data_IF_794486471746
#
_entry.id   IF_794486471746
#
_cell.length_a   1.000
_cell.length_b   1.000
_cell.length_c   1.000
_cell.angle_alpha   90.00
_cell.angle_beta   90.00
_cell.angle_gamma   90.00
#
_symmetry.space_group_name_H-M   'P 1'
#
loop_
_entity.id
_entity.type
_entity.pdbx_description
1 polymer ?
#
# COMPACT_ATOMS: atom_id res chain seq x y z
N UNK A 1 -54.18 -20.31 -29.60
CA UNK A 1 -52.71 -20.28 -28.23
C UNK A 1 -51.81 -20.46 -28.84
N UNK A 2 -51.21 -19.06 -28.79
CA UNK A 2 -49.83 -18.69 -29.38
C UNK A 2 -48.81 -18.63 -28.41
N UNK A 3 -47.99 -19.17 -27.59
CA UNK A 3 -46.93 -18.52 -26.81
C UNK A 3 -46.27 -17.76 -26.89
N UNK A 4 -45.69 -17.10 -26.06
CA UNK A 4 -45.07 -16.01 -26.55
C UNK A 4 -43.65 -16.43 -25.92
N UNK A 5 -42.22 -15.94 -26.69
CA UNK A 5 -41.15 -16.52 -26.44
C UNK A 5 -40.53 -15.74 -24.87
N UNK A 6 -40.44 -16.23 -24.07
CA UNK A 6 -39.74 -15.75 -22.90
C UNK A 6 -38.53 -15.28 -23.17
N UNK A 7 -38.30 -13.85 -22.98
CA UNK A 7 -36.74 -13.03 -23.39
C UNK A 7 -35.41 -13.42 -22.19
N UNK A 8 -34.82 -14.60 -22.90
CA UNK A 8 -34.00 -14.71 -22.03
C UNK A 8 -33.22 -13.68 -20.87
N UNK A 9 -32.88 -14.31 -19.82
CA UNK A 9 -32.13 -13.90 -18.71
C UNK A 9 -30.96 -13.45 -19.31
N UNK A 10 -30.74 -12.46 -19.47
CA UNK A 10 -29.32 -11.75 -19.40
C UNK A 10 -28.59 -12.03 -18.56
N UNK A 11 -27.64 -12.62 -19.24
CA UNK A 11 -26.25 -12.91 -17.93
C UNK A 11 -26.21 -11.59 -17.29
N UNK A 12 -26.43 -11.30 -16.00
CA UNK A 12 -26.17 -10.34 -15.57
C UNK A 12 -24.53 -9.87 -15.24
N UNK A 13 -24.10 -8.95 -16.22
CA UNK A 13 -22.91 -8.63 -16.73
C UNK A 13 -22.07 -8.52 -15.80
N UNK A 14 -20.74 -9.42 -15.04
CA UNK A 14 -19.85 -8.83 -14.31
C UNK A 14 -19.31 -7.75 -15.18
N UNK A 15 -19.10 -6.68 -14.11
CA UNK A 15 -18.70 -5.66 -14.61
C UNK A 15 -17.22 -5.18 -14.35
N UNK A 16 -15.91 -5.94 -14.75
CA UNK A 16 -15.10 -6.21 -14.66
C UNK A 16 -14.54 -4.68 -15.50
N UNK A 17 -14.07 -3.80 -14.41
CA UNK A 17 -13.75 -2.23 -14.61
C UNK A 17 -12.05 -2.55 -15.24
N UNK A 18 -12.12 -2.31 -16.63
CA UNK A 18 -10.72 -1.47 -17.00
C UNK A 18 -9.81 -1.27 -15.89
N UNK A 19 -8.80 -1.69 -15.89
CA UNK A 19 -7.63 -1.58 -15.24
C UNK A 19 -7.19 0.25 -15.00
N UNK A 20 -7.23 0.38 -16.27
CA UNK A 20 -7.34 1.93 -16.71
C UNK A 20 -8.06 2.79 -15.91
N UNK A 21 -9.83 2.44 -15.71
CA UNK A 21 -10.68 3.19 -14.99
C UNK A 21 -10.59 3.29 -13.93
N UNK A 22 -10.36 1.89 -13.50
CA UNK A 22 -10.21 1.78 -11.67
C UNK A 22 -9.38 2.56 -11.22
N UNK A 23 -8.06 2.74 -12.00
CA UNK A 23 -6.63 3.71 -11.99
C UNK A 23 -7.10 5.20 -12.03
N UNK A 24 -8.24 5.62 -12.42
CA UNK A 24 -8.61 6.85 -13.13
C UNK A 24 -9.47 7.74 -11.55
N UNK A 25 -10.19 6.33 -11.32
CA UNK A 25 -11.25 6.19 -9.89
C UNK A 25 -10.68 6.96 -8.86
N UNK A 26 -9.09 5.71 -8.82
CA UNK A 26 -8.26 5.85 -7.12
C UNK A 26 -7.13 7.34 -7.81
N UNK A 27 -7.27 7.59 -8.65
CA UNK A 27 -6.20 9.40 -8.44
C UNK A 27 -7.55 10.45 -8.27
N UNK A 28 -8.53 10.48 -8.79
CA UNK A 28 -9.40 10.82 -7.84
C UNK A 28 -9.99 11.16 -6.16
N UNK A 29 -10.01 9.89 -6.29
CA UNK A 29 -10.49 9.26 -4.57
C UNK A 29 -8.80 9.94 -3.66
N UNK A 30 -7.80 9.59 -4.48
CA UNK A 30 -6.49 10.22 -3.76
C UNK A 30 -6.97 12.02 -3.43
N UNK A 31 -7.47 12.49 -4.42
CA UNK A 31 -6.84 14.08 -4.73
C UNK A 31 -8.06 14.16 -3.83
N UNK A 32 -9.61 14.03 -3.25
CA UNK A 32 -10.20 14.20 -2.60
C UNK A 32 -10.41 14.14 -0.81
N UNK A 33 -9.49 13.17 -0.74
CA UNK A 33 -8.88 12.87 0.47
C UNK A 33 -7.72 13.10 1.04
N UNK A 34 -6.54 14.15 0.52
CA UNK A 34 -5.18 14.15 0.43
C UNK A 34 -4.53 13.96 2.49
N UNK A 35 -4.94 15.04 3.02
CA UNK A 35 -4.87 14.58 4.49
C UNK A 35 -4.71 12.81 5.29
N UNK A 36 -5.76 12.11 4.71
CA UNK A 36 -5.79 10.76 5.05
C UNK A 36 -4.79 9.97 3.54
N UNK A 37 -4.42 9.95 2.61
CA UNK A 37 -3.38 9.13 1.76
C UNK A 37 -2.23 9.67 2.27
N UNK A 38 -2.20 11.06 2.97
CA UNK A 38 -0.87 11.53 3.49
C UNK A 38 -0.51 10.38 5.01
N UNK A 39 -1.73 10.39 5.45
CA UNK A 39 -1.53 9.81 6.70
C UNK A 39 -0.54 8.56 5.97
N UNK A 40 -1.52 7.28 5.54
CA UNK A 40 -0.96 6.19 4.98
C UNK A 40 0.21 6.14 4.53
N UNK A 41 0.62 6.94 3.26
CA UNK A 41 1.69 7.18 2.46
C UNK A 41 2.61 8.15 3.66
N UNK A 42 2.91 8.38 4.27
CA UNK A 42 4.01 8.93 5.42
C UNK A 42 3.97 7.73 6.40
N UNK A 43 3.67 7.12 7.04
CA UNK A 43 3.44 5.18 7.35
C UNK A 43 4.47 4.27 6.48
N UNK A 44 4.31 4.29 5.43
CA UNK A 44 5.13 3.73 4.86
C UNK A 44 6.29 4.09 4.38
N UNK A 45 6.54 4.94 3.95
CA UNK A 45 7.41 5.89 3.30
C UNK A 45 8.70 6.14 4.64
N UNK A 46 7.94 6.27 5.87
CA UNK A 46 8.70 6.30 6.92
C UNK A 46 9.60 4.89 7.33
N UNK A 47 8.51 3.88 7.28
CA UNK A 47 8.87 2.39 7.44
C UNK A 47 10.30 2.34 6.69
N UNK A 48 9.94 2.64 5.45
CA UNK A 48 10.73 1.88 4.13
C UNK A 48 11.85 2.84 4.04
N UNK A 49 11.66 4.15 4.41
CA UNK A 49 12.99 4.62 4.50
C UNK A 49 13.97 4.13 5.75
N UNK A 50 13.47 3.59 6.87
CA UNK A 50 14.10 3.74 7.91
C UNK A 50 14.80 1.69 7.67
N UNK A 51 13.91 1.06 6.97
CA UNK A 51 14.62 -0.48 6.20
C UNK A 51 15.60 0.29 5.27
N UNK A 52 15.73 0.88 4.19
CA UNK A 52 16.13 1.09 3.66
C UNK A 52 17.55 1.46 4.32
N UNK A 53 17.45 2.45 5.18
CA UNK A 53 18.68 3.19 6.19
C UNK A 53 19.48 2.25 6.56
N UNK A 54 18.82 1.28 7.14
CA UNK A 54 19.39 0.04 7.92
C UNK A 54 20.26 -0.90 7.44
N UNK A 55 19.70 -1.15 6.45
CA UNK A 55 19.65 -2.39 4.61
C UNK A 55 21.23 -1.82 4.36
N UNK A 56 21.26 -0.54 4.12
CA UNK A 56 22.32 0.69 3.38
C UNK A 56 23.57 0.50 4.02
N UNK A 57 23.42 0.79 5.50
CA UNK A 57 23.65 0.75 6.57
C UNK A 57 24.61 0.10 7.19
N UNK A 58 24.37 -1.49 6.99
CA UNK A 58 24.69 -2.95 7.29
C UNK A 58 25.51 -3.07 6.14
N UNK A 59 25.32 -2.85 4.64
CA UNK A 59 26.53 -2.70 3.45
C UNK A 59 27.38 -2.07 3.33
N UNK A 60 27.12 -0.84 4.27
CA UNK A 60 28.72 0.24 4.12
C UNK A 60 29.66 -0.31 5.54
N UNK A 61 29.13 -1.01 6.39
CA UNK A 61 29.84 -1.31 7.48
C UNK A 61 30.64 -2.61 7.13
N UNK A 62 30.00 -3.21 5.99
CA UNK A 62 30.66 -4.72 5.93
C UNK A 62 32.02 -4.18 4.35
N UNK A 63 31.60 -3.33 3.99
CA UNK A 63 32.53 -2.89 2.77
C UNK A 63 34.11 -2.35 3.94
N UNK A 64 33.97 -1.35 5.35
CA UNK A 64 34.84 -1.13 5.94
C UNK A 64 35.59 -2.52 6.68
N UNK A 65 35.12 -3.36 6.35
CA UNK A 65 36.01 -4.75 7.77
C UNK A 65 34.88 -5.07 8.74
N UNK A 66 34.15 -4.26 9.05
CA UNK A 66 33.00 -4.23 9.84
C UNK A 66 31.82 -5.97 9.89
N UNK A 67 31.72 -6.30 10.84
CA UNK A 67 30.65 -6.94 10.55
C UNK A 67 29.29 -6.58 9.81
N UNK A 68 28.54 -6.87 9.26
CA UNK A 68 27.29 -7.15 8.94
C UNK A 68 26.18 -7.12 9.44
N UNK A 69 24.83 -6.57 9.07
CA UNK A 69 23.58 -6.82 9.60
C UNK A 69 23.67 -7.45 10.72
N UNK A 70 23.41 -6.96 11.66
CA UNK A 70 23.69 -7.84 13.47
C UNK A 70 21.84 -8.19 13.49
N UNK A 71 22.02 -9.54 14.15
CA UNK A 71 20.37 -9.95 14.61
C UNK A 71 19.53 -8.46 15.17
N UNK A 72 19.78 -7.51 15.61
CA UNK A 72 19.50 -6.29 16.53
C UNK A 72 18.88 -5.43 15.08
N UNK A 73 19.60 -4.98 14.22
CA UNK A 73 18.97 -4.28 12.96
C UNK A 73 17.90 -5.40 12.34
N UNK A 74 17.50 -6.36 12.35
CA UNK A 74 17.05 -6.77 11.41
C UNK A 74 15.59 -6.99 12.45
N UNK A 75 16.00 -7.33 13.44
CA UNK A 75 14.58 -7.13 14.55
C UNK A 75 14.15 -5.98 14.71
N UNK A 76 14.60 -4.86 14.65
CA UNK A 76 13.95 -3.33 14.91
C UNK A 76 13.61 -3.25 13.80
N UNK A 77 14.08 -3.69 12.42
CA UNK A 77 13.50 -3.67 11.13
C UNK A 77 11.90 -4.06 11.07
N UNK A 78 11.73 -5.20 11.17
CA UNK A 78 10.82 -5.76 11.44
C UNK A 78 9.75 -5.33 12.78
N UNK A 79 10.39 -4.45 13.43
CA UNK A 79 8.96 -3.96 14.51
C UNK A 79 8.69 -2.49 13.58
N UNK A 80 9.29 -1.97 12.52
CA UNK A 80 8.94 -0.82 12.06
C UNK A 80 8.76 -1.25 10.88
N UNK A 81 8.11 -2.74 10.36
CA UNK A 81 7.49 -3.15 9.44
C UNK A 81 5.73 -3.35 10.09
N UNK A 82 5.81 -4.07 11.12
CA UNK A 82 4.86 -4.08 12.07
C UNK A 82 3.61 -2.77 12.16
N UNK A 83 4.46 -2.07 12.81
CA UNK A 83 4.06 -0.47 13.06
C UNK A 83 3.77 0.18 11.94
N UNK A 84 3.90 0.21 10.49
CA UNK A 84 3.72 0.59 9.37
C UNK A 84 2.50 -0.67 8.76
N UNK A 85 2.19 -1.44 9.70
CA UNK A 85 0.96 -2.69 8.68
C UNK A 85 -0.16 -2.38 9.65
N UNK A 86 0.22 -1.86 10.96
CA UNK A 86 -0.59 -1.46 11.94
C UNK A 86 -1.45 -0.24 11.60
N UNK A 87 -0.84 0.82 11.23
CA UNK A 87 -0.78 2.60 10.78
C UNK A 87 -2.15 2.20 9.13
N UNK A 88 -1.68 1.40 8.40
CA UNK A 88 -1.94 1.36 7.15
C UNK A 88 -3.84 0.22 7.47
N UNK A 89 -3.64 -0.66 8.55
CA UNK A 89 -4.76 -1.33 8.79
C UNK A 89 -6.08 -0.33 9.26
N UNK A 90 -5.48 0.55 10.67
CA UNK A 90 -6.33 1.44 10.97
C UNK A 90 -6.42 2.73 9.85
N UNK A 91 -5.74 3.42 9.48
CA UNK A 91 -5.84 4.28 8.29
C UNK A 91 -7.23 3.52 7.21
N UNK A 92 -6.95 2.30 6.99
CA UNK A 92 -7.80 1.94 5.88
C UNK A 92 -9.61 1.69 6.39
N UNK A 93 -9.68 1.01 7.62
CA UNK A 93 -10.38 0.88 8.32
C UNK A 93 -11.22 2.31 8.87
N UNK A 94 -10.84 3.10 8.90
CA UNK A 94 -11.07 4.77 9.19
C UNK A 94 -12.46 5.05 7.45
N UNK A 95 -11.10 4.64 6.31
CA UNK A 95 -11.94 4.95 5.12
C UNK A 95 -13.00 3.80 5.21
N UNK A 96 -12.65 2.79 5.50
CA UNK A 96 -14.61 1.78 5.17
C UNK A 96 -15.61 2.73 6.07
N UNK A 97 -15.15 2.90 7.03
CA UNK A 97 -16.39 3.43 7.62
C UNK A 97 -16.92 4.68 7.30
N UNK A 98 -16.12 5.98 6.70
CA UNK A 98 -16.11 7.40 6.65
C UNK A 98 -17.18 7.06 4.15
N UNK A 99 -16.53 5.84 3.76
CA UNK A 99 -17.32 5.37 2.74
C UNK A 99 -18.25 4.55 2.70
N UNK A 100 -18.76 4.25 4.05
CA UNK A 100 -19.79 3.44 4.46
C UNK A 100 -21.08 3.52 3.34
N UNK A 101 -21.86 4.22 3.12
CA UNK A 101 -23.12 4.95 2.16
C UNK A 101 -22.46 4.49 0.45
N UNK A 102 -20.80 5.30 0.26
CA UNK A 102 -20.83 5.38 -0.84
C UNK A 102 -20.46 3.96 -1.53
N UNK A 103 -20.27 2.62 -0.38
CA UNK A 103 -20.10 1.58 -0.84
C UNK A 103 -21.43 0.83 -1.25
N UNK A 104 -22.12 1.09 -0.08
CA UNK A 104 -23.42 0.82 -0.76
C UNK A 104 -24.10 1.02 -1.54
N UNK A 105 -24.14 2.24 -1.99
CA UNK A 105 -24.55 2.41 -3.15
C UNK A 105 -24.35 1.70 -4.14
N UNK A 106 -22.57 1.22 -4.49
CA UNK A 106 -22.27 0.95 -5.58
C UNK A 106 -22.43 -0.67 -5.45
N UNK A 107 -23.13 -1.07 -3.96
CA UNK A 107 -23.39 -2.41 -4.55
C UNK A 107 -24.74 -2.48 -4.86
N UNK A 108 -25.72 -1.73 -4.46
CA UNK A 108 -26.60 -1.44 -4.78
C UNK A 108 -26.83 -1.57 -6.80
N UNK A 109 -26.35 -0.87 -7.37
CA UNK A 109 -26.33 -0.66 -8.04
C UNK A 109 -25.48 -1.79 -8.74
N UNK A 110 -25.64 -2.98 -8.36
CA UNK A 110 -24.96 -4.65 -8.42
C UNK A 110 -23.27 -5.00 -8.66
N UNK A 111 -22.94 -3.91 -8.25
CA UNK A 111 -21.30 -4.35 -7.80
C UNK A 111 -20.80 -5.48 -7.05
N UNK A 112 -20.21 -6.93 -7.23
CA UNK A 112 -19.98 -8.10 -6.30
C UNK A 112 -19.12 -7.10 -5.33
N UNK A 113 -18.92 -8.09 -4.15
CA UNK A 113 -17.84 -7.98 -3.49
C UNK A 113 -16.62 -8.02 -3.80
N UNK A 114 -16.21 -8.85 -4.85
CA UNK A 114 -14.82 -9.10 -5.47
C UNK A 114 -14.74 -7.58 -5.80
N UNK A 115 -15.38 -6.92 -6.72
CA UNK A 115 -15.20 -5.47 -7.30
C UNK A 115 -14.95 -4.31 -6.13
N UNK A 116 -15.37 -4.35 -4.83
CA UNK A 116 -15.26 -3.39 -4.14
C UNK A 116 -13.84 -4.02 -3.07
N UNK A 117 -13.79 -5.42 -3.21
CA UNK A 117 -12.07 -5.51 -2.53
C UNK A 117 -11.11 -5.40 -3.25
N UNK A 118 -11.09 -5.30 -4.78
CA UNK A 118 -9.97 -5.42 -5.68
C UNK A 118 -10.00 -3.95 -5.81
N UNK A 119 -10.89 -2.66 -5.61
CA UNK A 119 -10.59 -1.38 -5.23
C UNK A 119 -9.72 -1.17 -4.37
N UNK A 120 -10.13 -1.63 -2.98
CA UNK A 120 -8.82 -1.19 -1.43
C UNK A 120 -8.34 -1.83 -2.07
N UNK A 121 -7.80 -3.28 -2.36
CA UNK A 121 -6.32 -3.31 -3.19
C UNK A 121 -5.17 -2.70 -3.86
N UNK A 122 -6.08 -2.02 -4.94
CA UNK A 122 -5.33 -1.52 -5.94
C UNK A 122 -5.12 0.04 -4.97
N UNK A 123 -6.04 0.58 -3.99
CA UNK A 123 -5.44 1.80 -3.66
C UNK A 123 -4.54 1.48 -3.03
N UNK A 124 -4.42 0.50 -2.34
CA UNK A 124 -3.35 -0.24 -0.79
C UNK A 124 -2.28 -0.43 -1.76
N UNK A 125 -2.18 -0.60 -3.31
CA UNK A 125 -0.55 -1.19 -3.56
C UNK A 125 0.11 -0.03 -4.18
N UNK A 126 -1.04 0.90 -4.71
CA UNK A 126 -0.29 2.60 -5.34
C UNK A 126 -0.24 3.12 -3.82
N UNK A 127 -0.35 2.98 -2.96
CA UNK A 127 0.06 3.89 -2.15
C UNK A 127 1.05 3.28 -1.11
N UNK A 128 1.07 1.72 -1.67
CA UNK A 128 2.59 1.03 -1.27
C UNK A 128 4.12 1.18 -1.92
N UNK A 129 3.50 1.38 -3.08
CA UNK A 129 4.03 1.67 -4.46
C UNK A 129 4.71 2.90 -4.15
N UNK A 130 4.04 4.28 -4.41
CA UNK A 130 4.24 5.22 -4.21
C UNK A 130 5.41 5.66 -2.79
N UNK A 131 4.62 5.12 -1.62
CA UNK A 131 5.31 5.50 -0.51
C UNK A 131 6.95 4.45 -0.51
N UNK A 132 6.64 3.66 -0.76
CA UNK A 132 7.70 2.99 -1.24
C UNK A 132 9.01 3.43 -1.61
N UNK A 133 8.90 3.97 -3.34
CA UNK A 133 9.51 4.88 -4.02
C UNK A 133 10.16 5.73 -3.47
N UNK A 134 9.38 6.82 -2.77
CA UNK A 134 9.50 8.08 -2.15
C UNK A 134 10.63 7.55 -0.53
N UNK A 135 9.94 6.51 0.18
CA UNK A 135 10.84 5.94 1.19
C UNK A 135 12.24 5.32 0.98
N UNK A 136 12.35 4.55 -0.12
CA UNK A 136 13.71 4.30 -0.83
C UNK A 136 14.59 4.90 -0.66
N UNK A 137 14.34 6.34 -1.71
CA UNK A 137 14.72 7.35 -1.95
C UNK A 137 15.94 8.15 -0.69
N UNK A 138 14.47 7.96 0.10
CA UNK A 138 15.02 9.23 1.49
C UNK A 138 15.50 8.47 2.18
N UNK A 139 15.50 7.11 2.23
CA UNK A 139 16.42 6.02 2.97
C UNK A 139 17.99 5.83 3.11
N UNK A 140 17.63 5.60 1.19
CA UNK A 140 19.09 5.57 1.00
C UNK A 140 20.03 6.81 1.07
N UNK A 141 19.13 8.49 1.00
CA UNK A 141 20.11 9.88 0.91
C UNK A 141 19.95 9.79 2.59
N UNK A 142 19.36 9.33 3.43
CA UNK A 142 19.67 9.20 5.24
C UNK A 142 20.86 8.56 5.53
N UNK A 143 21.28 7.44 4.97
CA UNK A 143 22.11 6.38 5.36
C UNK A 143 23.51 6.85 4.36
N UNK A 144 23.39 7.45 3.67
CA UNK A 144 24.76 8.43 2.59
C UNK A 144 25.17 9.77 3.47
N UNK A 145 23.95 10.16 3.69
CA UNK A 145 24.56 11.43 4.96
C UNK A 145 25.05 10.98 6.16
N UNK A 146 24.39 10.12 6.59
CA UNK A 146 25.09 9.66 8.42
C UNK A 146 26.49 9.10 8.37
N UNK A 147 26.86 8.64 7.22
CA UNK A 147 27.98 8.11 7.20
C UNK A 147 28.71 9.78 6.69
N UNK A 148 28.60 10.57 5.71
CA UNK A 148 29.06 11.48 5.49
C UNK A 148 29.66 12.38 6.31
N UNK A 149 28.62 12.60 7.44
CA UNK A 149 28.61 13.43 8.56
C UNK A 149 29.90 12.68 9.81
N UNK A 150 30.24 11.38 9.64
CA UNK A 150 30.93 10.47 10.64
C UNK A 150 32.72 10.43 9.49
N UNK A 151 32.93 10.93 8.58
CA UNK A 151 33.96 11.24 7.77
C UNK A 151 34.39 10.34 7.08
N UNK A 152 33.24 9.47 6.33
CA UNK A 152 33.38 7.99 6.03
C UNK A 152 32.95 8.91 4.46
N UNK A 153 34.10 8.64 3.44
CA UNK A 153 33.77 8.59 2.39
C UNK A 153 32.96 7.52 1.66
N UNK A 154 31.94 7.46 1.75
CA UNK A 154 30.85 5.71 0.96
C UNK A 154 30.76 6.36 -0.73
N UNK A 155 31.66 7.10 -1.40
CA UNK A 155 30.97 7.65 -2.33
C UNK A 155 31.44 6.80 -3.39
N UNK A 156 30.30 5.45 -3.98
CA UNK A 156 30.50 4.87 -5.45
C UNK A 156 31.63 4.08 -5.59
N UNK A 157 32.58 3.52 -4.69
CA UNK A 157 33.08 2.34 -4.89
C UNK A 157 32.30 0.69 -5.15
N UNK A 158 32.24 0.73 -6.65
CA UNK A 158 31.14 -0.52 -6.40
C UNK A 158 30.46 -1.12 -6.52
N UNK A 159 29.25 -0.04 -5.17
CA UNK A 159 28.27 -0.66 -4.63
C UNK A 159 26.86 -0.36 -5.50
N UNK A 160 27.11 0.41 -7.39
CA UNK A 160 26.29 0.59 -6.97
C UNK A 160 24.65 -0.01 -7.52
N UNK A 161 25.43 -1.39 -7.68
CA UNK A 161 24.37 -2.61 -8.35
C UNK A 161 23.77 -3.15 -7.07
N UNK A 162 24.41 -3.43 -5.60
CA UNK A 162 24.10 -3.45 -4.27
C UNK A 162 22.57 -2.58 -3.95
N UNK A 163 23.20 -0.95 -4.31
CA UNK A 163 22.07 -0.49 -3.64
C UNK A 163 20.85 -0.08 -5.00
N UNK A 164 20.96 -0.07 -6.44
CA UNK A 164 19.55 -1.08 -6.82
C UNK A 164 19.26 -1.76 -6.57
N UNK A 165 19.66 -2.64 -6.31
CA UNK A 165 18.72 -3.83 -5.12
C UNK A 165 18.07 -3.62 -4.34
N UNK A 166 18.87 -3.15 -3.35
CA UNK A 166 18.03 -2.77 -2.23
C UNK A 166 16.89 -1.66 -2.03
N UNK A 167 17.27 -0.68 -3.32
CA UNK A 167 15.75 0.01 -3.29
C UNK A 167 14.42 -1.02 -4.34
N UNK A 168 15.13 -1.88 -4.63
CA UNK A 168 13.85 -2.88 -5.45
C UNK A 168 13.65 -3.76 -4.52
N UNK A 169 13.87 -4.14 -4.00
CA UNK A 169 13.54 -5.06 -2.46
C UNK A 169 12.61 -4.36 -2.00
N UNK A 170 12.83 -3.04 -1.36
CA UNK A 170 12.38 -1.89 -0.48
C UNK A 170 11.08 -2.05 -0.95
N UNK A 171 11.01 -1.68 -2.56
CA UNK A 171 9.55 -1.10 -3.17
C UNK A 171 8.47 -2.52 -3.42
N UNK A 172 9.14 -3.46 -3.41
CA UNK A 172 8.39 -4.72 -3.44
C UNK A 172 7.97 -5.12 -1.97
N UNK A 173 8.72 -5.08 -1.16
CA UNK A 173 8.65 -5.15 0.66
C UNK A 173 7.28 -4.49 1.07
N UNK A 174 7.52 -2.63 0.32
CA UNK A 174 6.72 -1.75 0.66
C UNK A 174 4.99 -2.32 0.00
N UNK A 175 5.16 -2.88 -1.33
CA UNK A 175 3.83 -3.48 -2.13
C UNK A 175 3.25 -4.75 -1.04
N UNK A 176 3.92 -5.32 -0.75
CA UNK A 176 3.42 -6.90 0.27
C UNK A 176 2.74 -6.44 0.97
N UNK A 177 3.51 -5.20 2.22
CA UNK A 177 3.53 -4.76 3.23
C UNK A 177 1.67 -4.48 3.26
N UNK A 178 1.90 -3.42 2.62
CA UNK A 178 0.72 -2.47 1.54
C UNK A 178 -0.96 -3.57 1.68
N UNK A 179 -0.83 -4.48 0.66
CA UNK A 179 -1.61 -5.28 -0.01
C UNK A 179 -1.82 -6.33 1.13
N UNK A 180 -0.98 -6.65 2.08
CA UNK A 180 -1.39 -7.97 3.39
C UNK A 180 -2.18 -6.86 4.37
N UNK A 181 -1.05 -5.62 4.89
CA UNK A 181 -2.06 -5.02 5.81
C UNK A 181 -3.66 -4.20 5.39
N UNK A 182 -3.51 -4.48 3.93
CA UNK A 182 -5.01 -3.28 3.63
C UNK A 182 -6.02 -4.74 3.23
N UNK A 183 -5.48 -6.41 3.42
CA UNK A 183 -6.61 -7.23 2.84
C UNK A 183 -8.02 -7.76 3.95
N UNK A 184 -7.66 -7.38 5.49
CA UNK A 184 -8.37 -7.45 6.36
C UNK A 184 -9.31 -6.29 5.76
N UNK A 185 -8.99 -5.37 5.97
CA UNK A 185 -10.06 -3.83 6.25
C UNK A 185 -10.78 -4.02 4.79
N UNK A 186 -9.81 -4.27 3.47
CA UNK A 186 -11.30 -4.21 2.16
C UNK A 186 -12.06 -5.51 1.82
N UNK A 187 -11.10 -6.33 2.74
CA UNK A 187 -12.85 -7.89 2.88
C UNK A 187 -13.47 -7.44 3.70
N UNK A 188 -13.25 -6.38 5.25
CA UNK A 188 -14.43 -6.39 5.88
C UNK A 188 -15.15 -5.35 5.09
N UNK A 189 -14.65 -4.43 4.14
CA UNK A 189 -15.58 -3.06 3.65
C UNK A 189 -16.59 -4.01 2.46
N UNK A 190 -15.72 -4.82 1.60
CA UNK A 190 -16.32 -5.98 0.59
C UNK A 190 -17.69 -7.01 1.26
N UNK A 191 -18.04 -7.04 2.46
CA UNK A 191 -18.50 -7.66 3.17
C UNK A 191 -19.94 -6.61 3.40
N UNK A 192 -19.70 -5.43 3.54
CA UNK A 192 -20.60 -4.62 3.77
C UNK A 192 -22.07 -4.68 3.68
N UNK A 193 -23.52 -4.84 4.19
CA UNK A 193 -24.30 -5.36 3.74
C UNK A 193 -25.45 -3.86 3.17
N UNK A 194 -25.59 -3.64 2.29
CA UNK A 194 -26.10 -2.34 1.48
C UNK A 194 -27.49 -1.96 2.10
N UNK A 195 -28.05 -2.69 2.33
CA UNK A 195 -29.17 -2.22 3.34
C UNK A 195 -29.34 -1.43 4.86
N UNK A 196 -27.98 -1.55 5.15
CA UNK A 196 -27.64 -1.04 6.32
C UNK A 196 -26.65 0.23 6.28
N UNK A 197 -25.78 0.54 5.21
CA UNK A 197 -25.59 1.23 4.70
C UNK A 197 -26.34 2.56 4.21
N UNK A 198 -27.97 2.33 3.59
CA UNK A 198 -28.79 2.99 3.94
C UNK A 198 -29.34 3.73 4.59
N UNK A 199 -29.62 2.74 5.68
CA UNK A 199 -30.30 3.21 6.96
C UNK A 199 -29.51 3.73 7.84
N UNK A 200 -28.36 4.18 7.62
CA UNK A 200 -27.33 4.74 8.45
C UNK A 200 -27.98 6.09 8.25
N UNK A 201 -29.38 6.79 8.45
CA UNK A 201 -29.19 8.19 9.11
C UNK A 201 -30.45 7.68 10.14
N UNK A 202 -29.95 7.88 11.42
CA UNK A 202 -30.48 8.30 12.51
C UNK A 202 -29.49 9.01 13.60
#
# INVERSE_FOLDING_TARGET
MGKQPEPGVGEVGSIKFPVSEAFKYCLESIRKRFTRTLITSLSVLLSIAFLVSLLTMGEILKQIGGRGAEAYQIWVAIIALLVCAVGIVNSMLMSVTERYKEIGTIKCLGATDGAVLEIFLIEALLLGILGGIIGAVVGWVAAVVIYYVQGINVLFEGAMLTYVRIIGMAIGIAALISIAAAAYPAFYASRLKPAEALRYEI
#
